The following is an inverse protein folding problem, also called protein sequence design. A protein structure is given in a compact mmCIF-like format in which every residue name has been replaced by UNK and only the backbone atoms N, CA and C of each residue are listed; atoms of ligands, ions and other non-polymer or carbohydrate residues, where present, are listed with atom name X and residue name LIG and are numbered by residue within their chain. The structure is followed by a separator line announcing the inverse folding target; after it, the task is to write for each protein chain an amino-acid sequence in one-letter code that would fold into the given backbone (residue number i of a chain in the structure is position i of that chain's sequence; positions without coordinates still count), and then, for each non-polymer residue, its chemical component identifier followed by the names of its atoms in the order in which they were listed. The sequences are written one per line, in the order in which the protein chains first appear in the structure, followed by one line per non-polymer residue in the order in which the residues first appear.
data_IF_920754492852
#
_entry.id   IF_920754492852
#
_cell.length_a   1.000
_cell.length_b   1.000
_cell.length_c   1.000
_cell.angle_alpha   90.00
_cell.angle_beta   90.00
_cell.angle_gamma   90.00
#
_symmetry.space_group_name_H-M   'P 1'
#
loop_
_entity.id
_entity.type
_entity.pdbx_description
1 polymer ?
#
# COMPACT_ATOMS: atom_id res chain seq x y z
N UNK A 1 21.95 -32.37 -29.62
CA UNK A 1 20.77 -32.66 -29.34
C UNK A 1 21.03 -30.40 -28.78
N UNK A 2 20.16 -29.64 -29.52
CA UNK A 2 20.55 -28.40 -28.94
C UNK A 2 19.19 -27.97 -28.20
N UNK A 3 18.54 -27.84 -27.27
CA UNK A 3 17.98 -27.52 -26.26
C UNK A 3 17.06 -26.02 -26.69
N UNK A 4 15.81 -26.08 -27.15
CA UNK A 4 15.27 -25.50 -28.17
C UNK A 4 15.04 -24.01 -27.41
N UNK A 5 14.79 -22.74 -28.09
CA UNK A 5 14.86 -21.17 -26.79
C UNK A 5 13.84 -21.41 -26.07
N UNK A 6 12.61 -21.86 -26.31
CA UNK A 6 11.34 -22.33 -25.07
C UNK A 6 12.12 -23.18 -23.85
N UNK A 7 13.52 -23.83 -24.01
CA UNK A 7 13.79 -24.52 -22.70
C UNK A 7 14.44 -23.73 -22.04
N UNK A 8 15.49 -22.90 -22.58
CA UNK A 8 16.21 -21.66 -21.99
C UNK A 8 15.59 -20.66 -21.31
N UNK A 9 14.55 -20.28 -21.90
CA UNK A 9 14.22 -19.10 -21.00
C UNK A 9 12.75 -19.84 -19.93
N UNK A 10 12.44 -21.14 -20.22
CA UNK A 10 11.73 -21.57 -18.50
C UNK A 10 12.62 -21.86 -17.40
N UNK A 11 13.98 -22.26 -18.06
CA UNK A 11 15.26 -22.76 -17.07
C UNK A 11 16.08 -21.21 -15.87
N UNK A 12 15.79 -20.85 -16.90
CA UNK A 12 15.82 -18.72 -16.53
C UNK A 12 15.22 -18.18 -15.55
N UNK A 13 13.65 -18.24 -15.75
CA UNK A 13 12.30 -18.08 -14.97
C UNK A 13 12.60 -18.79 -13.78
N UNK A 14 13.47 -20.23 -13.66
CA UNK A 14 13.34 -20.32 -12.58
C UNK A 14 14.53 -20.16 -11.47
N UNK A 15 15.45 -20.37 -12.44
CA UNK A 15 16.11 -19.39 -11.45
C UNK A 15 16.33 -18.42 -10.93
N UNK A 16 15.74 -17.39 -11.33
CA UNK A 16 15.55 -15.75 -11.22
C UNK A 16 13.95 -16.20 -9.75
N UNK A 17 13.40 -17.33 -10.27
CA UNK A 17 12.24 -17.28 -8.96
C UNK A 17 12.83 -18.14 -7.59
N UNK A 18 14.48 -18.12 -7.61
CA UNK A 18 14.99 -19.16 -6.76
C UNK A 18 15.46 -18.13 -6.14
N UNK A 19 15.89 -17.31 -6.49
CA UNK A 19 16.78 -15.96 -5.86
C UNK A 19 15.76 -15.51 -4.70
N UNK A 20 16.35 -15.97 -3.41
CA UNK A 20 15.68 -15.45 -2.27
C UNK A 20 17.02 -13.97 -2.30
N UNK A 21 15.54 -12.72 -2.14
CA UNK A 21 15.98 -11.92 -1.57
C UNK A 21 17.02 -11.52 -0.56
N UNK A 22 17.85 -10.80 -0.90
CA UNK A 22 19.20 -10.78 -0.08
C UNK A 22 18.14 -10.47 1.59
N UNK A 23 19.33 -10.47 2.62
CA UNK A 23 18.49 -10.31 3.89
C UNK A 23 18.51 -9.19 4.20
N UNK A 24 18.29 -8.57 5.32
CA UNK A 24 17.76 -7.07 5.17
C UNK A 24 19.05 -6.29 6.31
N UNK A 25 19.22 -4.88 5.70
CA UNK A 25 20.39 -4.68 6.38
C UNK A 25 20.98 -4.38 7.57
N UNK A 26 22.23 -5.00 8.13
CA UNK A 26 21.84 -5.21 10.09
C UNK A 26 22.96 -3.71 10.41
N UNK A 27 23.27 -2.84 9.53
CA UNK A 27 24.00 -1.52 9.68
C UNK A 27 23.40 -0.46 11.22
N UNK A 28 24.70 0.16 11.12
CA UNK A 28 23.69 1.01 12.62
C UNK A 28 22.89 2.02 12.36
N UNK A 29 21.76 2.14 12.39
CA UNK A 29 20.50 3.03 12.37
C UNK A 29 20.93 4.80 12.97
N UNK A 30 21.57 5.23 12.39
CA UNK A 30 21.95 6.86 12.55
C UNK A 30 20.95 7.70 12.41
N UNK A 31 20.20 8.32 13.51
CA UNK A 31 18.66 9.05 13.70
C UNK A 31 17.78 7.72 13.10
N UNK A 32 16.58 7.01 14.09
CA UNK A 32 15.47 6.83 13.94
C UNK A 32 14.85 6.91 12.50
N UNK A 33 14.95 7.03 11.40
CA UNK A 33 14.23 7.38 10.35
C UNK A 33 12.68 6.57 10.24
N UNK A 34 11.93 7.17 10.53
CA UNK A 34 10.31 6.71 10.50
C UNK A 34 10.32 6.26 8.77
N UNK A 35 10.32 4.95 8.88
CA UNK A 35 9.44 4.16 7.87
C UNK A 35 8.07 4.27 8.06
N UNK A 36 7.00 4.45 7.18
CA UNK A 36 5.30 4.33 7.08
C UNK A 36 5.46 4.58 6.20
N UNK A 37 4.63 2.61 5.98
CA UNK A 37 3.15 2.76 5.06
C UNK A 37 1.96 3.35 5.35
N UNK A 38 1.70 3.13 3.93
CA UNK A 38 -0.07 4.36 3.70
C UNK A 38 -0.57 2.99 2.72
N UNK A 39 -1.93 2.64 3.39
CA UNK A 39 -2.96 1.73 2.52
C UNK A 39 -3.91 2.29 2.94
N UNK A 40 -4.45 1.66 1.92
CA UNK A 40 -6.01 2.40 1.21
C UNK A 40 -6.44 1.88 0.12
N UNK A 41 -8.10 1.80 0.01
CA UNK A 41 -8.83 1.60 -1.34
C UNK A 41 -8.30 2.35 -2.36
N UNK A 42 -8.32 1.96 -3.56
CA UNK A 42 -8.33 2.97 -4.85
C UNK A 42 -8.77 3.98 -4.79
N UNK A 43 -8.37 5.14 -5.20
CA UNK A 43 -9.15 6.21 -5.10
C UNK A 43 -9.63 7.18 -3.63
N UNK A 44 -9.21 6.23 -3.20
CA UNK A 44 -9.93 7.02 -1.53
C UNK A 44 -8.97 8.02 -1.44
N UNK A 45 -7.77 8.86 -1.80
CA UNK A 45 -6.92 10.09 -1.33
C UNK A 45 -5.55 9.38 -0.71
N UNK A 46 -5.39 8.52 -0.86
CA UNK A 46 -3.99 8.45 -0.44
C UNK A 46 -2.81 9.35 -0.56
N UNK A 47 -2.42 9.08 -2.34
CA UNK A 47 -1.83 10.14 -2.54
C UNK A 47 -1.66 11.48 -1.99
N UNK A 48 -3.33 12.17 -2.36
CA UNK A 48 -3.97 12.92 -1.98
C UNK A 48 -3.17 13.65 -0.15
N UNK A 49 -3.44 12.63 0.36
CA UNK A 49 -2.93 12.51 1.85
C UNK A 49 -1.58 12.54 2.23
N UNK A 50 -0.78 11.80 1.80
CA UNK A 50 0.95 11.61 1.43
C UNK A 50 1.33 13.02 0.73
N UNK A 51 0.87 13.50 -0.33
CA UNK A 51 1.20 14.62 -0.93
C UNK A 51 1.21 16.00 0.23
N UNK A 52 -0.15 16.46 0.97
CA UNK A 52 -0.34 17.43 1.91
C UNK A 52 0.39 17.00 2.83
N UNK A 53 0.13 15.94 3.47
CA UNK A 53 1.96 15.78 4.45
C UNK A 53 2.43 15.71 4.44
N UNK A 54 3.42 15.01 3.45
CA UNK A 54 4.79 15.73 3.42
C UNK A 54 5.47 16.53 3.05
N UNK A 55 4.52 17.47 1.98
CA UNK A 55 4.84 18.55 1.83
C UNK A 55 4.60 19.81 3.17
N UNK A 56 3.42 19.20 4.55
CA UNK A 56 3.43 19.93 5.72
C UNK A 56 4.27 19.80 6.61
N UNK A 57 5.35 18.65 6.70
CA UNK A 57 6.34 18.22 7.57
C UNK A 57 7.49 18.63 6.85
N UNK A 58 7.86 18.99 5.53
CA UNK A 58 8.99 19.43 4.58
C UNK A 58 8.70 21.19 5.60
N UNK A 59 7.70 21.89 5.75
CA UNK A 59 7.58 23.14 6.05
C UNK A 59 7.91 23.16 7.65
N UNK A 60 7.61 22.33 7.85
CA UNK A 60 8.07 22.20 9.44
C UNK A 60 9.59 21.64 9.90
N UNK A 61 10.33 21.72 8.96
CA UNK A 61 12.09 21.81 8.67
C UNK A 61 12.38 19.68 8.72
N UNK A 62 11.53 19.31 8.45
CA UNK A 62 11.51 17.64 8.81
C UNK A 62 11.97 17.23 7.12
N UNK A 63 13.14 16.34 6.78
CA UNK A 63 13.64 16.19 5.73
C UNK A 63 12.64 14.45 5.27
N UNK A 64 11.97 14.69 4.44
CA UNK A 64 11.03 13.53 4.23
C UNK A 64 10.91 13.01 2.68
N UNK A 65 10.83 11.92 2.50
CA UNK A 65 10.93 11.02 1.29
C UNK A 65 9.45 10.72 1.25
N UNK A 66 8.65 10.99 -0.07
CA UNK A 66 7.79 10.07 -0.33
C UNK A 66 7.80 9.27 -1.61
N UNK A 67 7.91 7.65 -1.14
CA UNK A 67 7.62 6.84 -2.14
C UNK A 67 6.45 6.47 -2.83
N UNK A 68 6.24 6.41 -4.16
CA UNK A 68 5.15 6.09 -4.72
C UNK A 68 5.38 4.63 -4.78
N UNK A 69 4.45 3.68 -4.14
CA UNK A 69 4.25 2.23 -4.43
C UNK A 69 3.52 1.36 -4.81
N UNK A 70 2.75 2.35 -5.99
CA UNK A 70 1.26 1.94 -6.08
C UNK A 70 1.51 2.12 -7.97
N UNK A 71 1.60 0.40 -9.27
CA UNK A 71 1.54 0.34 -10.18
C UNK A 71 1.18 1.39 -11.18
N UNK A 72 0.09 2.29 -10.29
CA UNK A 72 -0.56 3.51 -11.30
C UNK A 72 0.40 4.77 -11.56
N UNK A 73 1.91 5.09 -10.59
CA UNK A 73 2.53 5.41 -10.68
C UNK A 73 2.13 7.00 -10.85
N UNK A 74 1.50 7.65 -9.88
CA UNK A 74 1.30 8.66 -10.34
C UNK A 74 1.00 9.51 -8.53
N UNK A 75 1.36 9.01 -7.58
CA UNK A 75 1.80 9.47 -6.10
C UNK A 75 2.06 11.10 -6.03
N UNK A 76 3.22 11.41 -6.68
CA UNK A 76 4.22 12.46 -6.90
C UNK A 76 3.77 13.31 -7.48
N UNK A 77 2.65 12.68 -9.04
CA UNK A 77 2.61 13.94 -10.04
C UNK A 77 2.03 14.87 -8.68
N UNK A 78 0.85 15.12 -7.42
CA UNK A 78 0.17 15.84 -6.94
C UNK A 78 1.44 16.87 -6.22
N UNK A 79 2.45 16.60 -5.69
CA UNK A 79 3.64 17.38 -5.21
C UNK A 79 4.51 18.16 -6.32
N UNK A 80 4.42 17.47 -7.90
CA UNK A 80 4.87 17.93 -8.78
C UNK A 80 4.18 18.39 -9.92
N UNK A 81 2.97 19.10 -9.54
CA UNK A 81 1.67 19.42 -10.39
C UNK A 81 1.16 19.00 -11.96
N UNK A 82 0.92 17.40 -11.62
CA UNK A 82 0.72 16.59 -12.45
C UNK A 82 1.88 16.29 -13.32
N UNK A 83 3.03 16.52 -13.08
CA UNK A 83 4.24 15.83 -13.95
C UNK A 83 4.88 14.18 -13.32
N UNK A 84 4.50 13.96 -14.05
CA UNK A 84 5.10 12.16 -13.72
C UNK A 84 6.57 12.24 -13.71
N UNK A 85 7.28 11.53 -12.61
CA UNK A 85 8.64 11.71 -12.20
C UNK A 85 8.66 10.23 -12.94
N UNK A 86 9.99 10.50 -13.75
CA UNK A 86 10.37 8.55 -14.05
C UNK A 86 10.33 7.92 -12.86
N UNK A 87 10.30 6.66 -13.26
CA UNK A 87 9.59 5.28 -12.33
C UNK A 87 11.19 4.89 -12.17
N UNK A 88 11.65 3.94 -11.02
CA UNK A 88 12.73 2.98 -10.76
C UNK A 88 13.02 2.11 -11.48
N UNK A 89 12.17 1.37 -11.78
CA UNK A 89 11.90 0.08 -12.57
C UNK A 89 12.00 0.66 -14.09
N UNK A 90 11.47 1.24 -14.46
CA UNK A 90 11.77 1.66 -16.11
C UNK A 90 13.02 2.56 -15.90
N UNK A 91 13.34 3.14 -15.28
CA UNK A 91 14.61 4.04 -15.37
C UNK A 91 15.80 2.90 -15.27
N UNK A 92 16.11 1.90 -14.03
CA UNK A 92 16.45 1.41 -14.24
C UNK A 92 16.87 -0.02 -15.59
N UNK A 93 15.79 -0.26 -15.90
CA UNK A 93 15.54 -1.17 -17.02
C UNK A 93 16.19 -0.59 -18.01
N UNK A 94 16.00 0.47 -18.70
CA UNK A 94 16.90 1.51 -19.53
C UNK A 94 18.08 1.97 -18.90
N UNK A 95 18.74 2.19 -18.30
CA UNK A 95 20.31 2.51 -17.92
C UNK A 95 20.87 1.38 -17.79
N UNK A 96 20.49 0.13 -17.73
CA UNK A 96 20.92 -1.62 -17.74
C UNK A 96 21.06 -2.11 -18.93
N UNK A 97 20.01 -1.51 -20.09
CA UNK A 97 20.12 -1.64 -21.45
C UNK A 97 21.04 -1.01 -22.48
N UNK A 98 21.68 -0.03 -21.99
CA UNK A 98 22.62 1.01 -21.86
C UNK A 98 23.79 0.63 -21.21
N UNK A 99 24.15 -0.46 -20.95
CA UNK A 99 25.27 -0.54 -20.15
C UNK A 99 25.67 0.20 -18.71
N UNK A 100 24.64 1.20 -18.01
CA UNK A 100 24.87 2.30 -17.28
C UNK A 100 24.25 1.83 -15.61
N UNK A 101 24.63 2.15 -14.96
CA UNK A 101 24.14 2.04 -13.24
C UNK A 101 23.40 3.34 -13.56
N UNK A 102 22.19 2.84 -12.55
CA UNK A 102 21.73 3.80 -12.30
C UNK A 102 21.65 4.76 -10.51
N UNK A 103 21.39 5.80 -10.69
CA UNK A 103 21.96 7.20 -9.69
C UNK A 103 21.18 7.33 -9.02
N UNK A 104 20.72 8.32 -8.30
CA UNK A 104 20.04 8.79 -7.16
C UNK A 104 18.95 9.76 -8.06
N UNK A 105 20.03 11.03 -8.91
CA UNK A 105 19.55 11.62 -9.47
C UNK A 105 18.63 11.13 -10.88
N UNK A 106 18.69 10.13 -11.15
CA UNK A 106 17.29 9.42 -12.17
C UNK A 106 16.34 9.32 -11.52
N UNK A 107 15.82 9.29 -10.19
CA UNK A 107 14.64 8.53 -9.78
C UNK A 107 14.06 9.38 -8.85
N UNK A 108 15.00 10.07 -8.29
CA UNK A 108 15.11 11.09 -7.18
C UNK A 108 14.65 12.44 -7.63
N UNK A 109 13.34 13.00 -7.34
CA UNK A 109 13.09 14.57 -7.33
C UNK A 109 12.82 15.12 -6.42
N UNK A 110 13.13 16.38 -6.08
CA UNK A 110 12.34 17.33 -4.88
C UNK A 110 11.72 18.63 -5.34
N UNK A 111 10.87 19.19 -4.38
CA UNK A 111 10.24 20.56 -4.63
C UNK A 111 9.78 20.80 -3.25
N UNK A 112 9.43 22.19 -3.22
CA UNK A 112 9.03 22.44 -1.92
C UNK A 112 9.70 21.90 -0.21
N UNK A 113 10.90 21.25 -0.64
CA UNK A 113 11.59 20.54 0.54
C UNK A 113 11.24 19.15 0.55
N UNK A 114 10.04 18.64 -0.04
CA UNK A 114 9.99 17.26 -0.26
C UNK A 114 11.08 16.43 -1.29
N UNK A 115 11.33 15.42 -0.94
CA UNK A 115 12.10 14.74 -1.70
C UNK A 115 10.57 13.57 -2.56
N UNK A 116 10.98 12.98 -3.81
CA UNK A 116 9.88 11.72 -4.04
C UNK A 116 10.59 11.35 -5.12
N UNK A 117 10.08 9.96 -4.97
CA UNK A 117 10.34 9.16 -5.98
C UNK A 117 9.36 7.86 -6.35
N UNK A 118 8.83 7.49 -7.63
CA UNK A 118 8.16 6.56 -8.24
C UNK A 118 8.74 5.10 -8.28
N UNK A 119 8.35 4.20 -7.58
CA UNK A 119 8.51 2.98 -7.26
C UNK A 119 8.58 2.39 -9.23
N UNK A 120 7.20 2.51 -9.73
CA UNK A 120 6.27 2.22 -10.77
C UNK A 120 6.25 0.20 -10.51
N UNK A 121 5.41 -0.10 -12.25
CA UNK A 121 5.15 -1.21 -11.99
C UNK A 121 5.17 -1.91 -13.30
N UNK A 122 4.99 -3.19 -13.45
CA UNK A 122 4.79 -3.58 -14.73
C UNK A 122 4.31 -3.04 -15.86
N UNK A 123 4.99 -3.54 -16.87
CA UNK A 123 3.43 -2.89 -18.28
C UNK A 123 2.25 -3.21 -18.05
N UNK A 124 1.21 -2.11 -18.18
CA UNK A 124 -0.31 -2.53 -18.00
C UNK A 124 -0.42 -3.72 -19.06
N UNK A 125 -1.57 -4.16 -18.01
CA UNK A 125 -1.70 -5.55 -18.87
C UNK A 125 -0.80 -6.84 -18.94
N UNK A 126 0.21 -6.49 -18.13
CA UNK A 126 1.76 -7.75 -18.17
C UNK A 126 2.27 -8.08 -16.66
N UNK A 127 2.83 -8.53 -16.16
CA UNK A 127 3.89 -9.06 -15.41
C UNK A 127 3.07 -9.26 -14.19
N UNK A 128 3.65 -9.26 -12.83
CA UNK A 128 3.22 -8.82 -11.76
C UNK A 128 3.45 -8.07 -11.15
N UNK A 129 2.51 -7.00 -10.25
CA UNK A 129 2.51 -5.95 -9.98
C UNK A 129 3.36 -5.83 -8.62
N UNK A 130 3.09 -7.36 -7.69
CA UNK A 130 3.81 -7.34 -6.41
C UNK A 130 5.10 -7.97 -6.72
N UNK A 131 5.30 -8.78 -7.49
CA UNK A 131 6.94 -9.02 -8.28
C UNK A 131 7.81 -7.45 -8.87
N UNK A 132 7.31 -6.78 -9.52
CA UNK A 132 7.76 -5.39 -9.62
C UNK A 132 8.18 -4.36 -8.44
N UNK A 133 7.17 -4.44 -7.13
CA UNK A 133 6.72 -3.94 -5.81
C UNK A 133 8.41 -4.43 -4.75
N UNK A 134 8.73 -5.81 -5.19
CA UNK A 134 9.96 -6.53 -4.81
C UNK A 134 11.45 -6.10 -5.19
N UNK A 135 11.09 -5.53 -6.97
CA UNK A 135 12.63 -5.68 -7.50
C UNK A 135 12.72 -4.10 -7.12
N UNK A 136 12.02 -3.26 -7.20
CA UNK A 136 11.75 -1.98 -7.18
C UNK A 136 12.40 -1.26 -6.00
N UNK A 137 12.15 -2.02 -4.27
CA UNK A 137 13.06 -1.85 -3.34
C UNK A 137 14.10 -2.61 -3.45
N UNK A 138 14.60 -3.70 -3.68
CA UNK A 138 15.92 -4.31 -4.28
C UNK A 138 17.01 -3.14 -4.63
N UNK A 139 16.51 -2.56 -5.56
CA UNK A 139 17.18 -1.50 -6.45
C UNK A 139 17.43 -0.33 -5.75
N UNK A 140 16.21 0.29 -4.81
CA UNK A 140 16.39 1.06 -4.22
C UNK A 140 17.38 0.51 -2.85
N UNK A 141 17.49 -0.69 -2.19
CA UNK A 141 18.33 -0.86 -1.39
C UNK A 141 19.80 -0.71 -2.00
N UNK A 142 20.14 -0.64 -3.27
CA UNK A 142 21.59 -0.55 -3.52
C UNK A 142 21.68 0.50 -4.19
N UNK A 143 20.92 1.70 -4.01
CA UNK A 143 21.34 3.04 -3.58
C UNK A 143 21.36 3.22 -2.50
N UNK A 144 21.39 2.59 -1.84
CA UNK A 144 21.73 2.65 -0.49
C UNK A 144 20.35 3.26 0.56
N UNK A 145 19.48 3.47 0.51
CA UNK A 145 18.11 3.52 1.07
C UNK A 145 18.27 3.53 2.10
N UNK A 146 18.59 3.14 3.18
CA UNK A 146 19.29 2.95 4.63
C UNK A 146 19.82 4.30 5.03
N UNK A 147 20.73 4.43 3.87
CA UNK A 147 22.09 6.10 4.48
C UNK A 147 21.42 6.90 4.62
N UNK A 148 20.55 7.36 3.69
CA UNK A 148 20.20 8.45 3.23
C UNK A 148 19.37 9.46 4.37
N UNK A 149 19.90 8.86 5.39
CA UNK A 149 19.30 9.83 7.17
C UNK A 149 18.23 11.10 6.71
N UNK A 150 17.03 10.19 6.19
CA UNK A 150 15.93 11.38 6.52
C UNK A 150 14.92 11.21 7.71
N UNK A 151 14.29 12.14 8.08
CA UNK A 151 13.21 11.71 9.36
C UNK A 151 12.33 11.29 9.12
N UNK A 152 11.50 10.76 8.12
CA UNK A 152 10.32 10.70 7.35
C UNK A 152 10.82 9.81 6.13
N UNK A 153 9.80 8.48 5.70
CA UNK A 153 10.36 8.01 4.92
C UNK A 153 8.69 7.52 4.58
N UNK A 154 7.76 7.92 3.35
CA UNK A 154 6.22 7.34 3.95
C UNK A 154 5.82 6.89 2.39
N UNK A 155 5.15 5.65 2.33
CA UNK A 155 5.34 4.69 1.20
C UNK A 155 3.81 4.54 0.71
N UNK A 156 3.43 4.69 -0.23
CA UNK A 156 2.25 5.30 -0.81
C UNK A 156 1.74 3.51 -1.60
N UNK A 157 1.08 2.70 -0.39
CA UNK A 157 0.97 1.14 -0.79
C UNK A 157 -0.51 1.08 -1.60
N UNK A 158 -0.56 0.20 -2.72
CA UNK A 158 -2.43 -0.15 -2.82
C UNK A 158 -2.88 -1.26 -1.73
N UNK A 159 -3.75 -0.64 -1.27
CA UNK A 159 -4.10 -1.55 -0.25
C UNK A 159 -5.27 -2.33 -0.50
N UNK A 160 -6.13 -2.05 -1.61
CA UNK A 160 -7.10 -3.25 -2.23
C UNK A 160 -6.68 -4.65 -2.33
N UNK A 161 -5.19 -4.88 -2.09
CA UNK A 161 -4.69 -6.09 -1.57
C UNK A 161 -3.35 -6.33 -1.30
N UNK A 162 -3.23 -6.99 -0.34
CA UNK A 162 -2.61 -6.97 0.79
C UNK A 162 -1.66 -8.21 0.46
N UNK A 163 -0.94 -8.68 -0.63
CA UNK A 163 -0.54 -10.04 -0.72
C UNK A 163 0.97 -10.20 -1.55
N UNK A 164 1.86 -10.91 -1.02
CA UNK A 164 3.25 -10.47 -1.91
C UNK A 164 3.78 -9.12 -2.19
N UNK A 165 4.23 -8.48 -2.93
CA UNK A 165 5.23 -7.54 -2.84
C UNK A 165 4.63 -6.48 -2.34
N UNK A 166 2.71 -6.18 -2.41
CA UNK A 166 2.19 -5.25 -1.65
C UNK A 166 2.59 -5.27 -0.02
N UNK A 167 2.48 -6.38 0.46
CA UNK A 167 2.44 -7.01 1.70
C UNK A 167 4.28 -7.02 2.44
N UNK A 168 4.99 -6.61 1.41
CA UNK A 168 6.47 -6.45 1.75
C UNK A 168 6.71 -5.68 2.98
N UNK A 169 6.24 -4.39 3.03
CA UNK A 169 6.93 -3.35 4.10
C UNK A 169 6.04 -3.92 5.69
N UNK A 170 5.49 -4.97 5.65
CA UNK A 170 4.62 -5.10 6.53
C UNK A 170 5.44 -6.59 7.31
N UNK A 171 5.68 -7.55 6.18
CA UNK A 171 6.29 -8.64 6.30
C UNK A 171 7.43 -8.90 6.46
N UNK A 172 8.53 -8.37 5.94
CA UNK A 172 9.99 -8.01 6.99
C UNK A 172 10.17 -6.87 7.07
N UNK A 173 9.29 -6.13 8.50
CA UNK A 173 9.50 -5.51 9.29
C UNK A 173 10.27 -4.03 8.53
N UNK A 174 9.91 -3.81 7.09
CA UNK A 174 10.64 -2.29 6.56
C UNK A 174 10.14 -1.05 7.47
N UNK A 175 9.05 -0.85 7.23
CA UNK A 175 8.40 -0.08 8.06
C UNK A 175 7.65 -0.17 9.83
N UNK A 176 8.19 0.81 10.58
CA UNK A 176 7.59 0.57 11.58
C UNK A 176 6.12 0.56 11.88
N UNK A 177 5.39 1.18 10.89
CA UNK A 177 4.02 1.53 11.37
C UNK A 177 3.16 1.90 9.97
N UNK A 178 2.01 1.45 10.02
CA UNK A 178 0.88 1.55 8.93
C UNK A 178 -0.04 2.50 9.54
N UNK A 179 -0.50 3.37 8.56
CA UNK A 179 -1.26 4.58 8.31
C UNK A 179 -2.24 3.96 7.17
N UNK A 180 -3.81 4.21 7.58
CA UNK A 180 -4.70 3.42 6.61
C UNK A 180 -5.36 5.03 6.22
N UNK A 181 -5.68 4.82 5.34
CA UNK A 181 -6.78 5.73 4.70
C UNK A 181 -7.94 5.42 3.85
N UNK A 182 -9.39 5.85 4.67
CA UNK A 182 -10.51 5.23 4.71
C UNK A 182 -11.30 6.28 4.82
N UNK A 183 -12.71 5.57 4.17
CA UNK A 183 -14.07 6.79 4.32
C UNK A 183 -14.97 5.78 4.91
N UNK A 184 -16.33 6.56 5.07
CA UNK A 184 -17.60 6.39 5.53
C UNK A 184 -18.07 4.78 4.41
N UNK A 185 -17.27 4.32 3.53
CA UNK A 185 -18.15 3.88 3.02
C UNK A 185 -17.88 2.08 2.75
N UNK A 186 -18.71 1.36 2.85
CA UNK A 186 -18.26 -0.09 3.41
C UNK A 186 -16.96 -0.47 2.80
N UNK A 187 -16.80 -0.75 1.00
CA UNK A 187 -15.49 -0.95 0.56
C UNK A 187 -14.18 -0.55 1.35
N UNK A 188 -14.22 0.86 1.24
CA UNK A 188 -12.90 1.25 2.34
C UNK A 188 -12.85 0.63 3.28
N UNK A 189 -13.90 0.69 4.65
CA UNK A 189 -13.66 -0.22 5.84
C UNK A 189 -13.48 -1.86 5.47
N UNK A 190 -13.71 -2.26 4.55
CA UNK A 190 -13.48 -3.49 4.05
C UNK A 190 -12.21 -3.75 3.59
N UNK A 191 -11.36 -2.38 2.94
CA UNK A 191 -10.19 -2.64 2.77
C UNK A 191 -8.96 -2.51 4.24
N UNK A 192 -9.74 -1.34 4.88
CA UNK A 192 -8.99 -0.76 5.77
C UNK A 192 -9.00 -2.45 7.13
N UNK A 193 -9.80 -3.11 6.81
CA UNK A 193 -9.58 -4.14 7.97
C UNK A 193 -9.25 -4.96 7.17
N UNK A 194 -8.61 -5.43 5.85
CA UNK A 194 -7.91 -6.58 5.49
C UNK A 194 -6.61 -5.87 5.69
N UNK A 195 -5.59 -4.33 6.03
CA UNK A 195 -5.02 -4.26 6.28
C UNK A 195 -4.47 -4.53 7.79
N UNK A 196 -5.61 -4.11 8.72
CA UNK A 196 -5.29 -4.77 9.99
C UNK A 196 -5.25 -6.20 10.20
N UNK A 197 -5.93 -7.56 9.29
CA UNK A 197 -5.62 -8.45 9.09
C UNK A 197 -4.35 -8.86 8.92
N UNK A 198 -3.91 -7.94 7.94
CA UNK A 198 -2.86 -8.44 7.58
C UNK A 198 -0.85 -8.07 8.74
N UNK A 199 -1.48 -6.70 9.34
CA UNK A 199 -0.75 -6.48 10.22
C UNK A 199 -0.74 -7.86 11.51
N UNK A 200 -1.67 -8.21 12.12
CA UNK A 200 -2.01 -8.88 12.99
C UNK A 200 -1.98 -10.43 12.72
N UNK A 201 -2.06 -10.67 10.90
CA UNK A 201 -1.34 -11.95 10.90
C UNK A 201 0.02 -12.01 11.11
N UNK A 202 0.98 -11.42 10.44
CA UNK A 202 2.07 -10.99 10.42
C UNK A 202 3.15 -10.64 12.20
N UNK A 203 2.25 -9.71 13.11
CA UNK A 203 2.52 -9.91 14.12
C UNK A 203 2.58 -11.11 14.83
N UNK A 204 1.52 -12.23 14.90
CA UNK A 204 1.37 -13.31 15.02
C UNK A 204 2.74 -14.19 14.89
N UNK A 205 3.24 -13.90 13.84
CA UNK A 205 4.65 -14.99 13.32
C UNK A 205 5.43 -14.03 13.53
N UNK A 206 5.48 -12.91 14.81
CA UNK A 206 6.90 -12.00 15.24
C UNK A 206 7.80 -11.14 15.01
N UNK A 207 6.40 -10.21 13.96
CA UNK A 207 6.82 -9.47 13.66
C UNK A 207 6.57 -8.07 14.41
N UNK A 208 6.90 -6.57 14.16
CA UNK A 208 7.22 -5.94 15.15
C UNK A 208 5.83 -4.34 13.99
N UNK A 209 5.74 -4.61 13.39
CA UNK A 209 4.80 -3.36 12.71
C UNK A 209 3.51 -3.60 13.29
N UNK A 210 2.71 -2.11 13.36
CA UNK A 210 1.66 -1.91 13.98
C UNK A 210 1.37 -1.21 13.27
N UNK A 211 -0.45 -0.89 13.44
CA UNK A 211 -1.45 0.33 12.92
C UNK A 211 -1.24 1.71 13.57
N UNK A 212 -0.53 2.61 13.55
CA UNK A 212 -0.60 3.94 13.84
C UNK A 212 -1.77 4.52 13.82
N UNK A 213 -2.87 4.05 13.01
CA UNK A 213 -3.94 5.29 12.88
C UNK A 213 -4.65 4.93 11.98
N UNK A 214 -6.11 5.60 11.55
CA UNK A 214 -6.88 5.99 10.53
C UNK A 214 -6.65 7.48 9.90
N UNK A 215 -6.77 7.95 8.80
CA UNK A 215 -7.15 9.22 8.40
C UNK A 215 -8.52 8.61 7.44
N UNK A 216 -9.52 9.66 8.48
CA UNK A 216 -10.58 9.58 7.45
C UNK A 216 -10.61 10.31 6.49
N UNK A 217 -10.62 10.17 5.19
CA UNK A 217 -10.37 11.15 4.22
C UNK A 217 -12.16 11.57 3.29
N UNK A 218 -12.16 12.36 2.83
CA UNK A 218 -14.21 12.72 2.21
C UNK A 218 -14.74 12.06 2.86
N UNK A 219 -14.90 12.66 4.41
CA UNK A 219 -15.77 12.74 5.70
C UNK A 219 -16.94 13.24 5.24
N UNK A 220 -17.85 12.65 5.30
CA UNK A 220 -19.66 12.95 4.90
C UNK A 220 -20.14 13.36 6.21
N UNK A 221 -19.20 12.56 7.26
CA UNK A 221 -19.68 12.80 8.91
C UNK A 221 -21.03 11.45 9.41
N UNK A 222 -21.30 10.69 8.24
CA UNK A 222 -22.37 9.71 8.80
C UNK A 222 -21.80 8.78 9.95
N UNK A 223 -20.46 9.06 10.24
CA UNK A 223 -19.71 8.01 11.65
C UNK A 223 -19.34 6.49 10.92
N UNK A 224 -19.53 6.05 10.09
CA UNK A 224 -19.19 4.44 10.10
C UNK A 224 -17.78 4.40 10.08
N UNK A 225 -16.51 5.28 9.77
CA UNK A 225 -15.03 4.83 9.88
C UNK A 225 -15.18 5.43 11.41
N UNK A 226 -15.29 6.26 12.11
CA UNK A 226 -15.22 6.28 13.29
C UNK A 226 -15.32 4.89 14.26
N UNK A 227 -16.99 4.49 13.91
CA UNK A 227 -17.35 3.00 14.42
C UNK A 227 -15.77 2.08 14.62
N UNK A 228 -15.85 2.00 13.03
CA UNK A 228 -14.59 0.98 12.63
C UNK A 228 -13.49 1.31 13.40
N UNK A 229 -13.08 2.49 13.80
CA UNK A 229 -11.73 2.88 14.19
C UNK A 229 -12.04 2.42 16.00
N UNK A 230 -12.78 2.84 16.56
CA UNK A 230 -13.21 2.30 18.10
C UNK A 230 -12.92 0.50 18.18
N UNK A 231 -13.95 0.22 16.92
CA UNK A 231 -13.97 -1.54 17.53
C UNK A 231 -13.02 -1.65 16.73
N UNK A 232 -12.21 -1.61 16.07
CA UNK A 232 -10.82 -2.44 15.29
C UNK A 232 -9.48 -2.02 15.96
N UNK A 233 -9.84 -0.68 17.38
CA UNK A 233 -9.05 -0.34 18.24
C UNK A 233 -7.60 -0.03 17.82
N UNK A 234 -8.21 1.31 16.73
CA UNK A 234 -7.62 2.01 15.33
C UNK A 234 -7.65 3.47 16.05
N UNK A 235 -6.56 3.96 16.28
CA UNK A 235 -6.62 5.58 16.50
C UNK A 235 -7.25 6.35 15.33
N UNK A 236 -7.83 7.45 15.35
CA UNK A 236 -7.98 8.39 14.56
C UNK A 236 -7.20 9.46 14.42
N UNK A 237 -6.21 9.62 13.05
CA UNK A 237 -4.96 10.51 12.69
C UNK A 237 -5.58 11.70 12.52
N UNK A 238 -6.61 12.31 11.39
CA UNK A 238 -7.27 12.97 11.60
C UNK A 238 -8.56 12.82 10.64
N UNK A 239 -9.44 13.43 10.34
CA UNK A 239 -10.76 13.53 9.52
C UNK A 239 -10.46 14.78 8.49
N UNK A 240 -10.11 14.49 7.35
CA UNK A 240 -10.55 14.85 6.23
C UNK A 240 -11.93 15.44 5.46
N UNK A 241 -12.32 16.69 5.62
CA UNK A 241 -13.78 16.55 5.51
C UNK A 241 -13.89 16.65 3.73
N UNK A 242 -15.45 16.19 3.58
CA UNK A 242 -15.46 15.91 2.16
C UNK A 242 -16.29 17.57 1.75
N UNK A 243 -15.18 18.10 0.79
CA UNK A 243 -15.20 19.23 0.74
C UNK A 243 -14.76 19.60 -1.14
N UNK A 244 -15.51 20.48 -1.47
CA UNK A 244 -15.60 20.70 -2.91
C UNK A 244 -14.49 21.70 -3.41
N UNK A 245 -13.89 22.63 -2.19
CA UNK A 245 -12.72 23.17 -2.56
C UNK A 245 -11.07 22.27 -2.58
N UNK A 246 -11.17 21.05 -1.59
CA UNK A 246 -10.48 20.43 -1.45
C UNK A 246 -10.26 19.31 -3.00
N UNK A 247 -11.86 19.01 -3.36
CA UNK A 247 -11.40 18.20 -4.19
C UNK A 247 -11.01 19.11 -5.61
N UNK A 248 -11.62 19.97 -6.06
CA UNK A 248 -11.05 20.72 -6.91
C UNK A 248 -10.06 21.17 -6.93
N UNK A 249 -9.06 21.46 -5.62
CA UNK A 249 -7.68 21.58 -5.42
C UNK A 249 -6.82 20.61 -5.77
N UNK A 250 -7.36 19.72 -4.97
CA UNK A 250 -6.76 18.08 -5.33
C UNK A 250 -6.63 18.06 -7.12
N UNK A 251 -8.11 17.97 -7.69
CA UNK A 251 -7.99 17.83 -8.97
C UNK A 251 -7.26 18.50 -10.17
N UNK A 252 -6.75 19.84 -9.31
CA UNK A 252 -5.77 21.07 -10.46
C UNK A 252 -4.14 20.30 -9.57
N UNK A 253 -3.67 19.11 -9.23
CA UNK A 253 -2.75 18.84 -8.18
C UNK A 253 -2.27 20.04 -7.81
N UNK A 254 -3.01 20.67 -6.79
CA UNK A 254 -2.44 21.98 -5.99
C UNK A 254 -2.32 21.34 -4.61
N UNK A 255 -1.30 21.66 -3.66
CA UNK A 255 -0.86 21.81 -1.93
C UNK A 255 -1.99 22.35 -1.69
N UNK A 256 -2.76 21.84 -0.59
CA UNK A 256 -3.69 22.50 0.14
C UNK A 256 -3.25 22.94 1.57
N UNK A 257 -2.20 22.30 1.69
CA UNK A 257 -1.49 21.94 3.02
C UNK A 257 -0.54 23.31 3.24
N UNK A 258 -0.74 24.04 2.84
CA UNK A 258 -0.11 25.24 3.01
C UNK A 258 0.19 25.87 4.59
N UNK A 259 1.06 26.39 5.23
CA UNK A 259 0.88 27.19 6.74
C UNK A 259 0.48 28.52 6.40
N UNK A 260 -0.67 28.72 7.44
CA UNK A 260 -1.55 29.74 7.30
C UNK A 260 -2.75 29.79 6.39
N UNK A 261 -2.73 29.06 5.24
CA UNK A 261 -4.21 29.12 4.69
C UNK A 261 -5.26 27.83 5.32
N UNK A 262 -6.33 28.06 4.90
CA UNK A 262 -7.87 27.34 5.74
C UNK A 262 -7.41 25.76 6.07
N UNK A 263 -6.56 25.42 5.23
CA UNK A 263 -6.20 23.91 5.43
C UNK A 263 -4.86 23.04 6.08
N UNK A 264 -4.18 24.64 5.95
CA UNK A 264 -2.81 24.24 6.82
C UNK A 264 -2.81 23.81 8.48
N UNK A 265 -3.72 24.08 9.23
CA UNK A 265 -3.57 23.64 10.57
C UNK A 265 -4.09 21.66 10.80
N UNK A 266 -5.03 21.68 9.66
CA UNK A 266 -5.70 20.18 9.47
C UNK A 266 -4.27 19.43 9.29
N UNK A 267 -3.57 19.46 8.66
CA UNK A 267 -2.14 18.98 8.00
C UNK A 267 -1.12 19.01 9.09
N UNK A 268 -0.96 20.30 9.96
CA UNK A 268 -0.16 20.68 10.88
C UNK A 268 -0.20 19.54 11.80
N UNK A 269 -1.66 19.66 12.43
CA UNK A 269 -2.27 18.53 13.49
C UNK A 269 -2.09 16.77 13.39
N UNK A 270 -2.04 16.67 11.60
CA UNK A 270 -2.07 15.00 11.17
C UNK A 270 -0.43 14.92 11.13
N UNK A 271 0.16 15.78 10.47
CA UNK A 271 1.91 15.81 11.13
C UNK A 271 2.09 15.45 12.88
N UNK A 272 1.57 16.16 13.45
CA UNK A 272 1.89 15.57 14.67
C UNK A 272 1.45 14.29 15.26
N UNK A 273 0.19 14.19 14.86
CA UNK A 273 -0.27 13.03 15.60
C UNK A 273 0.37 11.66 14.46
N UNK A 274 0.89 11.57 13.13
CA UNK A 274 2.05 10.71 12.30
C UNK A 274 3.13 10.75 13.15
N UNK A 275 3.86 11.88 13.90
CA UNK A 275 5.05 11.46 14.17
C UNK A 275 4.95 11.05 15.50
N UNK A 276 4.06 10.77 16.61
CA UNK A 276 3.60 10.76 18.10
C UNK A 276 3.08 8.99 17.48
N UNK A 277 2.14 8.93 16.88
CA UNK A 277 1.59 7.46 17.15
C UNK A 277 2.46 6.86 17.12
N UNK A 278 2.09 5.45 18.09
CA UNK A 278 3.06 4.27 18.24
C UNK A 278 2.53 3.23 17.23
N UNK A 279 2.89 2.03 16.96
CA UNK A 279 2.90 1.05 16.46
C UNK A 279 2.01 0.03 16.83
N UNK A 280 0.35 0.23 17.22
CA UNK A 280 -0.59 -0.41 17.67
C UNK A 280 -0.82 -1.92 17.42
N UNK A 281 -1.17 -2.62 17.83
CA UNK A 281 -1.72 -4.14 17.30
C UNK A 281 -3.39 -3.72 17.19
N UNK A 282 -3.88 -4.14 15.79
CA UNK A 282 -5.38 -3.46 15.44
C UNK A 282 -6.09 -5.25 16.57
N UNK A 283 -7.62 -4.81 16.10
CA UNK A 283 -8.48 -6.06 16.62
C UNK A 283 -9.31 -6.04 15.25
N UNK A 284 -8.74 -6.85 14.34
CA UNK A 284 -9.61 -6.88 12.57
C UNK A 284 -11.02 -7.73 12.85
N UNK A 285 -11.94 -6.73 12.53
CA UNK A 285 -13.39 -7.52 12.68
C UNK A 285 -13.60 -8.97 11.68
N UNK A 286 -14.97 -9.64 12.04
CA UNK A 286 -15.23 -10.47 11.40
C UNK A 286 -16.09 -9.88 10.07
N UNK A 287 -16.41 -10.60 8.75
CA UNK A 287 -16.87 -9.90 8.36
C UNK A 287 -18.53 -9.49 8.61
N UNK A 288 -19.05 -10.07 9.55
CA UNK A 288 -20.32 -9.90 10.18
C UNK A 288 -20.21 -8.54 10.97
N UNK A 289 -18.68 -8.53 11.45
CA UNK A 289 -18.99 -7.85 12.49
C UNK A 289 -18.54 -5.81 11.81
N UNK A 290 -18.21 -6.09 10.84
CA UNK A 290 -17.64 -4.86 9.81
C UNK A 290 -19.11 -4.57 9.05
N UNK A 291 -20.00 -5.50 8.60
CA UNK A 291 -21.51 -5.48 8.03
C UNK A 291 -22.27 -4.52 9.11
N UNK A 292 -22.19 -5.22 10.48
CA UNK A 292 -22.90 -4.71 12.07
C UNK A 292 -22.56 -3.03 11.85
N UNK A 293 -21.84 -2.65 11.62
CA UNK A 293 -21.24 -0.78 11.78
C UNK A 293 -22.68 -0.14 10.21
N UNK A 294 -23.46 -1.03 9.63
CA UNK A 294 -23.92 -0.11 8.51
C UNK A 294 -25.21 -0.60 9.74
N UNK A 295 -26.56 0.11 9.05
CA UNK A 295 -27.78 -0.08 8.99
C UNK A 295 -27.99 -1.04 8.32
N UNK A 296 -28.58 -2.19 8.72
CA UNK A 296 -29.56 -3.22 8.05
C UNK A 296 -30.47 -3.43 6.74
N UNK A 297 -30.95 -2.13 6.65
CA UNK A 297 -31.70 -1.84 5.30
C UNK A 297 -31.17 -1.77 3.82
N UNK A 298 -29.67 -1.14 4.66
CA UNK A 298 -28.74 -0.45 3.86
C UNK A 298 -27.80 -2.27 3.15
N UNK A 299 -27.64 -3.17 3.90
CA UNK A 299 -26.80 -4.32 3.75
C UNK A 299 -27.76 -5.64 3.38
N UNK A 300 -28.07 -6.25 2.41
CA UNK A 300 -28.51 -7.38 2.30
C UNK A 300 -28.32 -8.56 2.84
N UNK A 301 -28.29 -8.55 4.21
CA UNK A 301 -27.58 -9.92 5.14
C UNK A 301 -28.38 -10.99 5.16
N UNK A 302 -29.47 -11.39 5.10
CA UNK A 302 -30.10 -12.56 5.00
C UNK A 302 -30.90 -13.08 3.45
N UNK A 303 -29.50 -12.54 3.07
CA UNK A 303 -29.67 -13.75 1.50
C UNK A 303 -28.51 -15.15 2.26
N UNK A 304 -29.37 -16.43 1.77
CA UNK A 304 -28.64 -17.37 2.44
C UNK A 304 -28.22 -17.91 0.73
N UNK A 305 -26.87 -18.00 1.01
CA UNK A 305 -26.05 -18.61 -0.05
C UNK A 305 -26.35 -20.03 -0.51
N UNK A 306 -27.37 -20.09 -1.31
CA UNK A 306 -27.29 -21.62 -2.16
C UNK A 306 -26.16 -21.80 -2.92
N UNK A 307 -25.58 -23.04 -3.02
CA UNK A 307 -24.43 -24.03 -3.45
C UNK A 307 -24.64 -23.78 -4.98
N UNK A 308 -23.79 -23.37 -5.78
CA UNK A 308 -24.68 -23.72 -7.35
C UNK A 308 -23.76 -25.55 -7.66
N UNK A 309 -24.75 -26.07 -8.18
CA UNK A 309 -24.24 -27.55 -8.73
C UNK A 309 -23.72 -27.34 -9.91
N UNK A 310 -23.15 -28.78 -10.14
CA UNK A 310 -22.43 -28.80 -11.69
C UNK A 310 -23.25 -28.53 -12.72
N UNK A 311 -24.81 -28.79 -12.21
CA UNK A 311 -25.51 -29.13 -13.24
C UNK A 311 -26.20 -27.69 -13.42
N UNK A 312 -26.12 -26.48 -12.64
CA UNK A 312 -26.31 -25.32 -12.71
C UNK A 312 -25.37 -24.64 -13.40
N UNK A 313 -24.17 -24.82 -13.46
CA UNK A 313 -22.87 -24.57 -14.08
C UNK A 313 -22.42 -25.23 -15.31
N UNK A 314 -23.16 -26.06 -15.79
CA UNK A 314 -22.68 -26.66 -17.04
C UNK A 314 -24.72 -26.97 -17.74
N UNK A 315 -25.22 -26.75 -17.79
CA UNK A 315 -26.62 -27.01 -17.49
C UNK A 315 -26.76 -28.27 -18.53
N UNK A 316 -26.37 -29.27 -17.91
CA UNK A 316 -26.56 -30.65 -18.27
C UNK A 316 -26.59 -31.73 -17.55
N UNK A 317 -27.55 -32.59 -17.12
CA UNK A 317 -27.59 -33.15 -16.03
C UNK A 317 -26.46 -34.24 -15.79
N UNK A 318 -25.65 -34.11 -14.44
CA UNK A 318 -24.10 -35.02 -14.91
C UNK A 318 -24.50 -36.29 -14.26
N UNK A 319 -24.06 -37.06 -15.21
CA UNK A 319 -24.26 -38.41 -14.63
C UNK A 319 -22.87 -38.75 -13.81
N UNK A 320 -23.12 -38.66 -12.53
CA UNK A 320 -21.97 -39.05 -11.23
C UNK A 320 -21.81 -39.98 -11.85
N UNK A 321 -20.32 -40.64 -12.36
CA UNK A 321 -19.65 -41.66 -12.40
C UNK A 321 -18.34 -42.08 -10.95
N UNK A 322 -18.73 -42.94 -9.99
CA UNK A 322 -18.30 -43.29 -9.38
C UNK A 322 -16.33 -43.19 -9.87
N UNK A 323 -15.60 -42.63 -9.18
CA UNK A 323 -14.12 -42.91 -9.01
C UNK A 323 -13.69 -43.97 -9.08
N UNK A 324 -13.01 -44.72 -9.66
CA UNK A 324 -12.30 -45.98 -10.23
C UNK A 324 -10.98 -45.56 -9.29
N UNK A 325 -10.84 -44.64 -8.66
CA UNK A 325 -9.57 -44.57 -7.68
C UNK A 325 -10.03 -45.56 -6.59
N UNK A 326 -8.70 -46.79 -6.85
CA UNK A 326 -8.11 -47.85 -6.02
C UNK A 326 -7.77 -47.00 -4.49
N UNK A 327 -8.40 -46.68 -3.80
CA UNK A 327 -7.93 -46.36 -1.96
C UNK A 327 -6.91 -47.35 -1.47
N UNK A 328 -6.06 -47.42 -1.66
CA UNK A 328 -5.26 -48.13 -0.56
C UNK A 328 -5.34 -47.88 0.83
N UNK A 329 -6.18 -48.78 1.24
CA UNK A 329 -6.02 -48.98 2.91
C UNK A 329 -4.37 -48.46 3.32
N UNK A 330 -4.28 -47.51 4.57
CA UNK A 330 -3.36 -46.96 5.09
C UNK A 330 -2.92 -48.46 5.92
N UNK A 331 -1.90 -48.89 5.71
CA UNK A 331 -1.31 -49.86 5.83
C UNK A 331 0.14 -49.55 7.09
#
# INVERSE_FOLDING_TARGET
MVAGPQVAMKDALREEAAVEPDAPATGPVTKETQIIAIYGKGGIGKSFTLANLSYMMAQQGKKVLLIGCDPKSDTTSLLFGGKATPTIIETSSKKKLAGEEVTISDVCFKRDGVFAMELGGPEVGRGCGGRGIIHGFETLEKLGFHEWGFDYVLLDFLGDVVCGGFGLPIARDMCQKVIIVGSNDLQSLYVANNVCNAVEYFRKLGGNVGVAGIVINKDDGTGEAQAFAKAASVPILASIPANEEIRRKSAAYQIVARPGTEWGPLFEQLAINVAEAPPMRPTPLSQDGLLALFSSDATGRDVVLEPATMEDMCGASIINKPSLEVVYDAA
#
